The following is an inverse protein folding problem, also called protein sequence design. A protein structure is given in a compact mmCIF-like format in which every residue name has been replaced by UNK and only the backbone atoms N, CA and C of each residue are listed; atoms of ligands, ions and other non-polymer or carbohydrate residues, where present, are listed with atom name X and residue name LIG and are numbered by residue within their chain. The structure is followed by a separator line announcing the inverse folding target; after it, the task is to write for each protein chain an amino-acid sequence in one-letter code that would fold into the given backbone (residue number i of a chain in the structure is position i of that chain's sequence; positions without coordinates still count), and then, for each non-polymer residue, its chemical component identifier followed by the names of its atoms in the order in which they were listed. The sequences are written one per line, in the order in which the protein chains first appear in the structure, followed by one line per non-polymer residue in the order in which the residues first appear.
data_IF_086228121942
#
_entry.id   IF_086228121942
#
_cell.length_a   1.000
_cell.length_b   1.000
_cell.length_c   1.000
_cell.angle_alpha   90.00
_cell.angle_beta   90.00
_cell.angle_gamma   90.00
#
_symmetry.space_group_name_H-M   'P 1'
#
loop_
_entity.id
_entity.type
_entity.pdbx_description
1 polymer ?
#
# COMPACT_ATOMS: atom_id res chain seq x y z
N UNK A 1 -0.63 -17.49 13.68
CA UNK A 1 -0.49 -17.23 12.30
C UNK A 1 -1.06 -16.02 11.91
N UNK A 2 -0.80 -14.78 11.24
CA UNK A 2 -1.64 -13.93 10.45
C UNK A 2 -1.02 -14.45 8.75
N UNK A 3 -2.08 -14.38 7.80
CA UNK A 3 -1.68 -14.56 6.66
C UNK A 3 -2.43 -12.91 5.92
N UNK A 4 -1.38 -12.69 4.67
CA UNK A 4 -1.48 -10.83 4.29
C UNK A 4 -1.60 -11.58 2.80
N UNK A 5 -2.05 -10.66 1.97
CA UNK A 5 -1.95 -10.68 0.97
C UNK A 5 -1.24 -8.91 0.54
N UNK A 6 -0.36 -8.52 -0.27
CA UNK A 6 0.32 -7.32 -0.57
C UNK A 6 -0.12 -6.83 -1.91
N UNK A 7 -0.85 -6.14 -2.25
CA UNK A 7 -1.04 -4.98 -3.43
C UNK A 7 0.44 -4.41 -3.62
N UNK A 8 1.20 -4.41 -4.45
CA UNK A 8 2.40 -3.63 -4.64
C UNK A 8 3.67 -4.17 -3.99
N UNK A 9 4.02 -5.77 -3.82
CA UNK A 9 5.13 -5.98 -3.17
C UNK A 9 6.61 -5.39 -3.52
N UNK A 10 6.24 -5.15 -4.77
CA UNK A 10 7.77 -4.42 -5.17
C UNK A 10 8.07 -3.39 -5.28
N UNK A 11 6.84 -2.40 -5.05
CA UNK A 11 7.38 -0.95 -4.02
C UNK A 11 8.11 -0.83 -2.85
N UNK A 12 8.40 0.20 -2.54
CA UNK A 12 8.85 0.74 -1.22
C UNK A 12 8.42 0.07 -0.26
N UNK A 13 7.44 0.45 0.32
CA UNK A 13 6.29 0.33 1.42
C UNK A 13 6.39 -1.18 1.03
N UNK A 14 5.72 -2.13 -0.34
CA UNK A 14 5.89 -3.82 -0.24
C UNK A 14 7.01 -4.52 0.28
N UNK A 15 8.32 -3.84 -0.20
CA UNK A 15 9.58 -4.85 0.32
C UNK A 15 9.81 -4.52 1.50
N UNK A 16 9.49 -2.94 1.79
CA UNK A 16 9.67 -2.96 3.76
C UNK A 16 8.80 -4.16 4.45
N UNK A 17 7.59 -4.45 3.75
CA UNK A 17 6.53 -4.95 4.58
C UNK A 17 7.20 -6.36 3.93
N UNK A 18 7.41 -7.17 3.28
CA UNK A 18 8.36 -8.33 3.46
C UNK A 18 9.65 -8.34 4.35
N UNK A 19 10.45 -7.09 4.43
CA UNK A 19 11.33 -7.17 5.48
C UNK A 19 10.85 -7.53 6.78
N UNK A 20 9.85 -7.10 7.27
CA UNK A 20 9.13 -7.06 8.76
C UNK A 20 8.65 -8.41 8.78
N UNK A 21 8.32 -9.16 7.61
CA UNK A 21 8.03 -10.40 7.58
C UNK A 21 8.86 -11.56 7.83
N UNK A 22 10.30 -11.18 7.30
CA UNK A 22 11.18 -11.60 7.70
C UNK A 22 11.48 -11.80 9.02
N UNK A 23 11.26 -10.38 9.19
CA UNK A 23 11.83 -10.33 10.95
C UNK A 23 10.96 -11.20 11.98
N UNK A 24 9.81 -11.49 11.27
CA UNK A 24 8.38 -12.06 12.66
C UNK A 24 7.96 -13.07 11.61
N UNK A 25 8.59 -13.94 12.23
CA UNK A 25 7.99 -15.61 11.60
C UNK A 25 7.00 -15.92 12.16
N UNK A 26 5.71 -15.22 12.52
CA UNK A 26 4.36 -15.42 12.94
C UNK A 26 3.52 -14.57 11.98
N UNK A 27 3.85 -13.91 10.44
CA UNK A 27 3.23 -13.80 9.32
C UNK A 27 3.78 -14.71 8.08
N UNK A 28 2.41 -15.29 7.30
CA UNK A 28 2.57 -15.52 6.20
C UNK A 28 1.73 -15.10 4.58
N UNK A 29 2.70 -15.07 4.11
CA UNK A 29 2.62 -14.18 2.83
C UNK A 29 1.62 -15.30 1.74
N UNK A 30 0.17 -14.83 1.61
CA UNK A 30 -0.52 -15.69 0.68
C UNK A 30 -0.61 -15.58 -0.86
N UNK A 31 -0.25 -13.76 -0.93
CA UNK A 31 -0.39 -13.09 -2.29
C UNK A 31 0.47 -11.82 -2.09
N UNK A 32 0.75 -11.65 -3.61
CA UNK A 32 1.94 -10.56 -4.08
C UNK A 32 0.93 -9.88 -5.02
N UNK A 33 1.58 -8.95 -5.60
CA UNK A 33 1.06 -7.91 -6.89
C UNK A 33 2.33 -7.18 -6.80
N UNK A 34 2.60 -6.87 -8.66
CA UNK A 34 3.64 -5.49 -9.05
C UNK A 34 2.65 -5.35 -10.35
N UNK A 35 3.43 -3.93 -10.44
CA UNK A 35 3.10 -3.27 -12.13
C UNK A 35 3.90 -4.16 -12.92
N UNK A 36 4.87 -4.05 -13.38
CA UNK A 36 5.64 -4.57 -13.98
C UNK A 36 7.07 -5.26 -13.95
N UNK A 37 6.93 -5.24 -12.61
CA UNK A 37 8.62 -5.26 -12.48
C UNK A 37 8.67 -7.24 -11.53
N UNK A 38 8.85 -7.77 -13.02
CA UNK A 38 8.77 -9.58 -13.11
C UNK A 38 9.84 -9.78 -12.08
N UNK A 39 10.84 -9.51 -12.39
CA UNK A 39 12.51 -9.94 -11.72
C UNK A 39 12.08 -10.46 -10.14
N UNK A 40 12.14 -8.99 -9.66
CA UNK A 40 11.55 -8.87 -8.24
C UNK A 40 10.24 -9.46 -7.80
N UNK A 41 9.52 -9.37 -8.68
CA UNK A 41 8.49 -10.88 -8.19
C UNK A 41 8.89 -12.14 -8.14
N UNK A 42 9.06 -12.38 -9.10
CA UNK A 42 9.78 -13.43 -9.53
C UNK A 42 10.76 -14.40 -8.11
N UNK A 43 11.93 -13.25 -7.86
CA UNK A 43 12.65 -13.56 -6.35
C UNK A 43 11.46 -13.56 -5.01
N UNK A 44 10.68 -12.66 -4.79
CA UNK A 44 9.58 -12.73 -3.95
C UNK A 44 9.03 -14.05 -3.90
N UNK A 45 8.24 -14.47 -5.24
CA UNK A 45 7.75 -15.36 -5.37
C UNK A 45 8.70 -16.75 -4.91
N UNK A 46 9.73 -17.06 -5.19
CA UNK A 46 10.44 -18.10 -4.90
C UNK A 46 10.73 -18.22 -3.38
N UNK A 47 10.84 -17.18 -2.54
CA UNK A 47 11.15 -16.87 -1.48
C UNK A 47 9.70 -17.11 -0.63
N UNK A 48 8.77 -16.50 -0.85
CA UNK A 48 7.72 -16.24 0.24
C UNK A 48 6.39 -17.33 -0.33
N UNK A 49 6.54 -18.61 -1.11
CA UNK A 49 5.94 -19.25 -1.68
C UNK A 49 4.26 -18.73 -2.01
N UNK A 50 3.70 -17.74 -2.32
CA UNK A 50 1.90 -17.34 -2.12
C UNK A 50 1.49 -18.08 -3.17
N UNK A 51 0.66 -18.42 -3.15
CA UNK A 51 -0.74 -18.91 -3.61
C UNK A 51 -1.30 -18.13 -4.63
N UNK A 52 -1.22 -16.99 -4.94
CA UNK A 52 -1.50 -16.19 -5.82
C UNK A 52 -0.50 -14.84 -5.95
N UNK A 53 -0.81 -14.85 -7.29
CA UNK A 53 0.45 -13.70 -7.56
C UNK A 53 -0.46 -12.98 -9.08
N UNK A 54 -1.16 -11.51 -8.55
CA UNK A 54 -1.59 -10.45 -9.18
C UNK A 54 -0.31 -9.03 -10.12
N UNK A 55 -0.60 -9.59 -11.67
CA UNK A 55 0.47 -8.54 -12.12
C UNK A 55 -0.81 -7.36 -12.95
N UNK A 56 0.17 -6.33 -12.99
CA UNK A 56 -0.74 -5.13 -13.74
C UNK A 56 -0.83 -5.32 -15.10
N UNK A 57 0.50 -5.21 -15.61
CA UNK A 57 0.42 -5.47 -17.36
C UNK A 57 0.21 -7.00 -17.15
N UNK A 58 -0.27 -7.85 -18.56
CA UNK A 58 -0.92 -8.52 -18.97
C UNK A 58 0.24 -9.13 -19.23
N UNK A 59 1.62 -8.48 -20.33
CA UNK A 59 2.65 -9.28 -20.80
C UNK A 59 3.95 -9.34 -20.02
N UNK A 60 3.48 -8.81 -19.01
CA UNK A 60 4.62 -8.66 -17.46
C UNK A 60 4.07 -10.15 -16.99
N UNK A 61 2.66 -10.33 -16.79
CA UNK A 61 2.28 -11.13 -16.62
C UNK A 61 2.72 -12.70 -16.80
N UNK A 62 2.62 -12.69 -18.51
CA UNK A 62 2.97 -13.98 -19.50
C UNK A 62 4.30 -14.15 -19.17
N UNK A 63 5.08 -12.89 -18.99
CA UNK A 63 6.80 -13.44 -18.70
C UNK A 63 6.87 -14.04 -17.50
N UNK A 64 6.50 -14.00 -16.13
CA UNK A 64 6.38 -14.32 -14.87
C UNK A 64 5.58 -15.76 -15.39
N UNK A 65 4.68 -16.32 -16.20
CA UNK A 65 4.03 -17.01 -15.84
C UNK A 65 5.45 -18.30 -16.64
N UNK A 66 5.95 -18.03 -17.55
CA UNK A 66 7.06 -18.76 -18.41
C UNK A 66 7.97 -19.08 -17.29
N UNK A 67 8.51 -17.78 -16.29
CA UNK A 67 10.37 -17.91 -15.29
C UNK A 67 9.39 -18.60 -14.31
N UNK A 68 8.08 -18.55 -13.88
CA UNK A 68 7.42 -19.64 -12.39
C UNK A 68 6.80 -20.75 -13.30
N UNK A 69 7.02 -21.53 -14.36
CA UNK A 69 6.62 -22.90 -14.47
C UNK A 69 6.77 -23.67 -13.42
N UNK A 70 7.69 -23.76 -13.35
CA UNK A 70 8.05 -24.64 -11.79
C UNK A 70 7.69 -24.58 -10.71
N UNK A 71 6.65 -23.87 -10.67
CA UNK A 71 5.95 -23.38 -9.42
C UNK A 71 4.80 -23.15 -9.40
N UNK A 72 3.83 -24.13 -8.21
CA UNK A 72 2.64 -24.66 -8.06
C UNK A 72 2.28 -22.71 -7.45
N UNK A 73 1.96 -22.02 -8.40
CA UNK A 73 1.30 -20.67 -8.10
C UNK A 73 0.58 -20.16 -9.46
N UNK A 74 -0.85 -19.79 -9.22
CA UNK A 74 -1.57 -19.05 -9.50
C UNK A 74 -1.05 -17.79 -10.01
N UNK A 75 -1.15 -17.16 -11.44
CA UNK A 75 -0.92 -15.76 -12.01
C UNK A 75 -2.16 -15.31 -12.81
N UNK A 76 -2.37 -14.14 -12.21
CA UNK A 76 -3.46 -13.46 -12.53
C UNK A 76 -3.08 -11.63 -13.21
N UNK A 77 -4.08 -10.72 -13.71
CA UNK A 77 -3.51 -10.09 -14.30
C UNK A 77 -4.49 -8.91 -14.18
N UNK A 78 -4.30 -7.61 -15.03
CA UNK A 78 -5.00 -6.28 -14.90
C UNK A 78 -5.58 -6.16 -13.31
N UNK A 79 -6.73 -5.27 -13.39
CA UNK A 79 -7.93 -4.79 -12.49
C UNK A 79 -8.11 -5.95 -11.92
N UNK A 80 -9.07 -7.20 -12.48
CA UNK A 80 -9.37 -8.21 -12.00
C UNK A 80 -8.66 -9.20 -11.36
N UNK A 81 -7.36 -9.29 -11.83
CA UNK A 81 -6.59 -10.15 -10.95
C UNK A 81 -5.89 -9.37 -9.43
N UNK A 82 -5.80 -7.90 -9.31
CA UNK A 82 -6.41 -7.32 -8.24
C UNK A 82 -6.93 -7.89 -7.37
N UNK A 83 -8.32 -7.71 -8.00
CA UNK A 83 -9.40 -7.58 -7.40
C UNK A 83 -9.66 -8.93 -7.06
N UNK A 84 -9.05 -10.24 -7.11
CA UNK A 84 -8.91 -11.84 -7.00
C UNK A 84 -7.99 -11.75 -5.52
N UNK A 85 -6.72 -10.56 -6.49
CA UNK A 85 -6.32 -10.83 -4.74
C UNK A 85 -6.63 -10.37 -2.96
N UNK A 86 -7.54 -9.20 -3.66
CA UNK A 86 -7.47 -8.48 -2.45
C UNK A 86 -8.70 -9.28 -1.86
N UNK A 87 -9.72 -10.09 -2.72
CA UNK A 87 -10.94 -11.26 -2.11
C UNK A 87 -10.46 -12.38 -1.45
N UNK A 88 -8.83 -13.03 -1.75
CA UNK A 88 -8.38 -14.04 -1.04
C UNK A 88 -8.87 -14.68 0.37
N UNK A 89 -9.87 -15.52 0.07
CA UNK A 89 -10.52 -16.27 1.36
C UNK A 89 -9.76 -16.50 2.74
N UNK A 90 -8.72 -16.57 2.73
CA UNK A 90 -7.48 -17.12 3.26
C UNK A 90 -6.73 -15.92 4.28
N UNK A 91 -6.76 -15.15 3.45
CA UNK A 91 -5.90 -14.02 4.19
C UNK A 91 -6.67 -12.66 4.98
N UNK A 92 -6.20 -12.09 6.32
CA UNK A 92 -6.48 -11.87 7.61
C UNK A 92 -6.60 -10.20 7.05
N UNK A 93 -5.43 -10.08 6.55
CA UNK A 93 -5.13 -8.35 5.93
C UNK A 93 -4.17 -8.35 4.72
N UNK A 94 -5.05 -7.54 4.02
CA UNK A 94 -4.60 -6.40 3.01
C UNK A 94 -3.54 -5.00 3.30
N UNK A 95 -2.61 -6.03 2.31
CA UNK A 95 -1.65 -4.42 2.70
C UNK A 95 -1.58 -3.63 1.30
N UNK A 96 -1.87 -2.01 1.32
CA UNK A 96 -2.32 -1.76 0.30
C UNK A 96 -1.15 -0.60 -0.19
N UNK A 97 -0.06 -1.07 -0.82
CA UNK A 97 0.77 -0.59 -1.07
C UNK A 97 1.22 -0.16 -2.48
N UNK A 98 0.07 0.23 -3.38
CA UNK A 98 0.08 0.41 -4.59
C UNK A 98 0.10 2.09 -4.80
N UNK A 99 0.64 2.99 -6.18
CA UNK A 99 0.44 4.49 -6.41
C UNK A 99 -0.82 4.43 -6.74
N UNK A 100 -1.28 6.24 -6.14
CA UNK A 100 -2.40 6.67 -6.51
C UNK A 100 -3.76 5.87 -6.65
N UNK A 101 -4.95 6.15 -7.53
CA UNK A 101 -6.23 5.54 -7.53
C UNK A 101 -6.42 4.10 -7.64
N UNK A 102 -5.21 3.73 -8.40
CA UNK A 102 -5.38 2.20 -8.62
C UNK A 102 -6.21 1.16 -7.73
N UNK A 103 -5.62 1.84 -5.96
CA UNK A 103 -5.76 0.74 -4.87
C UNK A 103 -7.12 0.93 -4.66
N UNK A 104 -7.75 2.09 -4.77
CA UNK A 104 -9.33 2.32 -4.52
C UNK A 104 -10.48 1.10 -4.33
N UNK A 105 -10.30 0.59 -5.64
CA UNK A 105 -11.42 -0.70 -5.91
C UNK A 105 -10.92 -2.08 -5.27
N UNK A 106 -9.35 -2.73 -5.01
CA UNK A 106 -8.97 -3.21 -4.37
C UNK A 106 -9.10 -2.98 -2.89
N UNK A 107 -9.29 -2.20 -2.25
CA UNK A 107 -9.59 -2.18 -1.22
C UNK A 107 -10.92 -1.82 -0.82
N UNK A 108 -11.66 -1.53 -1.55
CA UNK A 108 -13.34 -2.03 -1.47
C UNK A 108 -13.25 -3.24 -1.38
N UNK A 109 -13.18 -3.95 -2.77
CA UNK A 109 -13.16 -5.48 -2.21
C UNK A 109 -12.71 -6.34 -0.85
N UNK A 110 -11.79 -6.24 -0.32
CA UNK A 110 -10.95 -6.36 0.46
C UNK A 110 -11.73 -6.64 1.92
N UNK A 111 -12.70 -4.75 1.97
CA UNK A 111 -13.07 -4.71 3.18
C UNK A 111 -14.46 -5.74 2.76
N UNK A 112 -15.34 -5.76 1.82
CA UNK A 112 -16.35 -6.23 1.85
C UNK A 112 -16.08 -7.77 1.89
N UNK A 113 -14.63 -8.44 1.60
CA UNK A 113 -14.23 -9.76 2.22
C UNK A 113 -14.04 -9.63 3.42
N UNK A 114 -14.14 -8.87 4.22
CA UNK A 114 -13.94 -9.37 5.59
C UNK A 114 -12.52 -8.79 6.07
N UNK A 115 -11.92 -8.16 5.22
CA UNK A 115 -10.31 -7.92 5.26
C UNK A 115 -9.90 -6.61 5.95
N UNK A 116 -9.15 -6.93 7.35
CA UNK A 116 -7.88 -5.62 8.10
C UNK A 116 -7.56 -5.28 6.96
N UNK A 117 -7.40 -3.79 6.46
CA UNK A 117 -6.16 -3.34 5.71
C UNK A 117 -5.60 -2.58 6.53
N UNK A 118 -4.27 -2.39 5.96
CA UNK A 118 -3.08 -1.97 6.15
C UNK A 118 -3.16 -1.09 5.48
N UNK A 119 -2.92 0.11 5.02
CA UNK A 119 -3.30 1.09 4.11
C UNK A 119 -1.85 1.81 4.05
N UNK A 120 -1.10 1.90 3.42
CA UNK A 120 0.02 2.92 2.67
C UNK A 120 -0.73 3.74 1.40
N UNK A 121 -1.49 3.62 0.67
CA UNK A 121 -1.90 4.01 -0.31
C UNK A 121 -3.17 5.56 0.25
N UNK A 122 -2.38 6.31 0.92
CA UNK A 122 -3.70 7.54 1.76
C UNK A 122 -4.44 8.26 0.12
N UNK A 123 -3.94 8.09 -1.01
CA UNK A 123 -4.45 8.77 -2.15
C UNK A 123 -6.29 7.52 -2.07
N UNK A 124 -6.46 6.38 -1.97
CA UNK A 124 -7.77 5.86 -1.49
C UNK A 124 -8.67 6.65 -0.45
N UNK A 125 -7.63 6.60 0.40
CA UNK A 125 -8.89 8.27 1.71
C UNK A 125 -8.60 9.16 1.16
N UNK A 126 -7.91 10.22 0.62
CA UNK A 126 -8.04 11.34 0.06
C UNK A 126 -8.97 11.61 -0.55
N UNK A 127 -9.35 10.15 -1.79
CA UNK A 127 -10.09 10.64 -2.69
C UNK A 127 -11.58 9.70 -2.34
N UNK A 128 -11.45 8.87 -1.85
CA UNK A 128 -12.81 8.02 -1.57
C UNK A 128 -12.95 7.70 0.10
N UNK A 129 -12.43 8.45 0.56
CA UNK A 129 -12.65 8.43 2.36
C UNK A 129 -13.80 8.00 2.80
N UNK A 130 -14.70 9.11 2.12
CA UNK A 130 -15.83 9.23 2.21
C UNK A 130 -16.96 8.05 2.43
N UNK A 131 -16.73 6.69 1.30
CA UNK A 131 -16.63 5.85 1.12
C UNK A 131 -16.02 4.43 1.90
N UNK A 132 -15.00 4.67 2.06
CA UNK A 132 -13.78 3.79 2.48
C UNK A 132 -14.46 3.87 4.28
N UNK A 133 -14.18 4.45 4.73
CA UNK A 133 -14.80 4.50 6.07
C UNK A 133 -15.83 4.26 6.53
N UNK A 134 -16.81 4.66 6.39
CA UNK A 134 -18.20 3.76 6.07
C UNK A 134 -18.26 2.37 6.17
N UNK A 135 -17.77 2.07 5.16
CA UNK A 135 -18.03 0.79 4.03
C UNK A 135 -16.89 -0.38 5.55
N UNK A 136 -15.94 0.35 6.00
CA UNK A 136 -14.92 -0.58 7.23
C UNK A 136 -15.67 -0.42 8.48
N UNK A 137 -16.38 0.35 8.72
CA UNK A 137 -17.13 0.50 9.71
C UNK A 137 -18.11 -0.95 10.03
N UNK A 138 -19.04 -0.49 8.50
CA UNK A 138 -20.20 -1.57 8.25
C UNK A 138 -19.76 -3.13 8.27
N UNK A 139 -18.43 -3.43 7.84
CA UNK A 139 -17.96 -4.75 7.40
C UNK A 139 -17.23 -4.95 8.96
N UNK A 140 -16.90 -3.96 10.05
CA UNK A 140 -16.39 -4.88 11.21
C UNK A 140 -14.93 -4.77 10.72
N UNK A 141 -14.12 -4.13 9.44
CA UNK A 141 -12.66 -4.15 9.70
C UNK A 141 -12.39 -2.86 9.66
N UNK A 142 -11.09 -3.44 10.87
CA UNK A 142 -9.81 -2.10 10.43
C UNK A 142 -9.50 -1.27 9.41
N UNK A 143 -8.71 -0.11 9.48
CA UNK A 143 -8.06 0.78 8.29
C UNK A 143 -6.93 0.89 9.06
N UNK A 144 -5.57 -0.17 9.41
CA UNK A 144 -4.48 0.14 10.09
C UNK A 144 -3.53 1.13 9.05
N UNK A 145 -3.12 2.20 9.44
CA UNK A 145 -1.90 3.28 8.75
C UNK A 145 -0.86 2.86 9.01
N UNK A 146 -0.06 2.64 7.82
CA UNK A 146 1.10 2.36 7.30
C UNK A 146 1.87 3.30 7.22
N UNK A 147 1.57 4.48 6.55
CA UNK A 147 2.78 6.19 6.19
C UNK A 147 2.86 6.22 7.56
N UNK A 148 4.09 6.75 7.81
CA UNK A 148 4.63 7.87 8.79
C UNK A 148 3.13 8.43 10.10
N UNK A 149 2.75 9.34 9.03
CA UNK A 149 2.11 10.37 9.73
C UNK A 149 1.30 9.94 10.69
N UNK A 150 0.03 9.29 9.62
CA UNK A 150 -0.81 8.60 10.29
C UNK A 150 -0.54 7.26 11.14
N UNK A 151 0.50 6.97 10.96
CA UNK A 151 0.68 5.37 11.96
C UNK A 151 0.92 5.92 12.87
N UNK A 152 2.24 7.23 13.44
CA UNK A 152 2.52 7.87 14.77
C UNK A 152 1.32 8.35 15.43
N UNK A 153 0.37 9.44 14.76
CA UNK A 153 -0.60 9.09 15.56
C UNK A 153 -1.80 8.28 15.90
N UNK A 154 -1.86 7.10 15.18
CA UNK A 154 -2.49 5.90 15.51
C UNK A 154 -1.86 5.48 16.87
N UNK A 155 -0.75 5.48 16.77
CA UNK A 155 0.41 4.44 17.92
C UNK A 155 0.00 5.65 19.23
N UNK A 156 0.29 7.05 19.09
CA UNK A 156 -0.06 8.02 20.37
C UNK A 156 -1.54 7.99 20.91
N UNK A 157 -2.63 7.48 19.78
CA UNK A 157 -3.80 7.47 20.41
C UNK A 157 -4.14 6.04 21.09
N UNK A 158 -3.38 5.23 20.81
CA UNK A 158 -3.96 3.50 20.61
C UNK A 158 -3.90 3.52 22.39
N UNK A 159 -4.91 3.10 22.72
CA UNK A 159 -4.99 3.53 24.49
C UNK A 159 -5.39 4.51 25.05
N UNK A 160 -6.23 5.40 24.69
CA UNK A 160 -6.21 6.85 24.88
C UNK A 160 -7.48 6.96 24.94
N UNK A 161 -8.45 7.66 25.59
CA UNK A 161 -9.51 7.90 25.96
C UNK A 161 -9.85 9.48 24.82
N UNK A 162 -10.92 9.27 23.65
CA UNK A 162 -11.13 10.12 23.09
C UNK A 162 -11.29 11.77 23.77
N UNK A 163 -12.12 11.94 24.77
CA UNK A 163 -12.06 13.35 25.70
C UNK A 163 -11.10 13.44 26.11
N UNK A 164 -10.39 13.08 26.23
CA UNK A 164 -8.72 13.53 26.79
C UNK A 164 -8.02 14.11 26.09
N UNK A 165 -8.02 14.28 24.66
CA UNK A 165 -7.31 14.42 23.20
C UNK A 165 -7.50 16.48 23.63
N UNK A 166 -6.70 16.73 23.65
CA UNK A 166 -6.92 18.49 23.81
C UNK A 166 -6.63 18.64 22.15
N UNK A 167 -5.27 18.36 21.63
CA UNK A 167 -5.37 18.40 20.13
C UNK A 167 -4.25 17.54 19.48
N UNK A 168 -3.89 17.34 18.05
CA UNK A 168 -3.40 16.69 17.62
C UNK A 168 -1.93 17.71 17.05
N UNK A 169 -1.19 17.09 17.14
CA UNK A 169 0.19 17.68 16.49
C UNK A 169 0.86 17.02 15.51
N UNK A 170 0.46 17.19 13.82
CA UNK A 170 0.97 16.56 12.96
C UNK A 170 2.47 17.41 12.34
N UNK A 171 3.51 16.67 12.48
CA UNK A 171 4.43 16.58 11.99
C UNK A 171 4.57 16.41 10.21
N UNK A 172 5.42 17.12 9.47
CA UNK A 172 5.80 17.20 8.19
C UNK A 172 7.50 17.58 8.06
N UNK A 173 7.93 16.91 6.57
CA UNK A 173 8.97 17.82 6.35
C UNK A 173 9.13 19.02 5.78
N UNK A 174 8.04 19.62 5.50
CA UNK A 174 8.03 20.93 5.20
C UNK A 174 8.44 21.07 3.23
N UNK A 175 9.03 19.82 2.98
CA UNK A 175 8.99 19.96 1.13
C UNK A 175 9.91 21.20 0.89
N UNK A 176 10.23 20.52 -0.49
CA UNK A 176 11.28 21.83 -0.96
C UNK A 176 11.12 23.16 -0.52
N UNK A 177 10.10 23.88 -0.38
CA UNK A 177 9.80 25.24 -0.02
C UNK A 177 9.80 25.60 1.30
N UNK A 178 10.14 24.93 2.26
CA UNK A 178 9.95 25.13 3.63
C UNK A 178 11.24 26.19 4.02
N UNK A 179 10.83 27.21 4.44
CA UNK A 179 11.33 28.37 5.13
C UNK A 179 11.59 29.71 4.69
N UNK A 180 10.88 29.14 3.00
CA UNK A 180 10.52 30.44 2.08
C UNK A 180 9.53 31.14 2.04
N UNK A 181 9.59 32.85 1.93
CA UNK A 181 8.73 33.54 2.19
C UNK A 181 7.80 33.18 0.93
N UNK A 182 6.70 33.98 1.18
CA UNK A 182 5.58 33.94 0.11
C UNK A 182 5.93 34.31 -1.72
N UNK A 183 6.70 36.03 -1.17
CA UNK A 183 7.60 36.32 -2.51
C UNK A 183 8.34 35.51 -3.24
N UNK A 184 9.51 34.80 -2.72
CA UNK A 184 10.12 34.01 -3.10
C UNK A 184 9.52 32.64 -3.93
N UNK A 185 7.99 32.56 -3.70
CA UNK A 185 7.50 31.33 -4.27
C UNK A 185 6.88 31.92 -5.22
N UNK A 186 7.28 33.39 -5.86
CA UNK A 186 5.93 33.30 -7.46
C UNK A 186 6.83 32.89 -8.95
N UNK A 187 8.18 32.95 -8.36
CA UNK A 187 8.94 32.03 -10.02
C UNK A 187 9.53 31.12 -9.69
N UNK A 188 8.83 29.81 -8.73
CA UNK A 188 8.93 28.24 -8.68
C UNK A 188 8.68 27.92 -9.82
N UNK A 189 9.31 26.52 -10.85
CA UNK A 189 8.79 25.99 -11.41
C UNK A 189 8.52 24.96 -10.81
N UNK A 190 8.01 24.10 -11.87
CA UNK A 190 7.56 22.33 -11.67
C UNK A 190 8.92 21.81 -11.20
N UNK A 191 10.21 21.79 -11.46
CA UNK A 191 11.58 21.14 -11.59
C UNK A 191 11.99 21.68 -10.13
N UNK A 192 11.20 22.93 -9.52
CA UNK A 192 11.96 23.05 -8.04
C UNK A 192 11.08 22.55 -7.01
N UNK A 193 9.88 22.41 -7.56
CA UNK A 193 8.82 21.35 -6.58
C UNK A 193 8.88 20.00 -6.61
N UNK A 194 9.98 19.30 -7.64
CA UNK A 194 10.02 18.14 -7.10
C UNK A 194 11.71 18.13 -6.50
N UNK A 195 12.48 19.15 -6.37
CA UNK A 195 13.90 18.94 -5.42
C UNK A 195 13.02 18.72 -4.14
N UNK A 196 12.86 17.54 -3.77
CA UNK A 196 12.98 17.37 -2.30
C UNK A 196 13.85 17.07 -1.70
N UNK A 197 14.45 17.99 -0.69
CA UNK A 197 15.80 17.39 0.45
C UNK A 197 15.99 16.27 0.94
N UNK A 198 14.86 15.37 1.34
CA UNK A 198 15.19 14.12 1.72
C UNK A 198 14.32 13.27 1.06
N UNK A 199 13.35 13.00 0.52
CA UNK A 199 12.54 12.46 -0.42
C UNK A 199 12.56 12.49 -2.09
N UNK A 200 12.36 10.95 -3.16
CA UNK A 200 12.03 11.53 -4.36
C UNK A 200 10.53 11.08 -4.02
N UNK A 201 9.98 12.05 -4.76
CA UNK A 201 8.53 12.49 -4.66
C UNK A 201 7.62 11.89 -5.70
N UNK A 202 7.75 10.84 -5.71
CA UNK A 202 7.20 10.00 -7.21
C UNK A 202 5.86 10.15 -7.05
N UNK A 203 5.21 10.33 -5.81
CA UNK A 203 3.39 10.65 -6.26
C UNK A 203 3.02 11.73 -6.59
N UNK A 204 3.78 12.87 -6.60
CA UNK A 204 3.55 14.19 -6.60
C UNK A 204 3.41 14.21 -8.49
N UNK A 205 3.82 13.51 -9.55
CA UNK A 205 4.53 13.38 -10.49
C UNK A 205 2.77 12.93 -10.66
N UNK A 206 1.48 12.56 -10.55
CA UNK A 206 0.55 11.13 -10.92
C UNK A 206 -0.55 12.75 -9.83
N UNK A 207 -0.36 13.82 -9.67
CA UNK A 207 -1.17 14.22 -8.97
C UNK A 207 -1.18 15.76 -9.79
#
# INVERSE_FOLDING_TARGET
MKKIAILGSTGSIGTQTLDVVRANGDIEVLGISAGRNVKMLEEQAREFHPQLIAVWDENAAKDLEVRLADMDVKIVSGMEGLLELARMPQTDILVTAVVGMIGIRPTMEGIKAGKDIALANKETLVTAGHLIIPMAKEHGVQILPVDSEHSAIFQVLHGEKQAQVEKLLITASGGPFRGRKREELEHVTLADTLKHPNWVMLSLIHI
#
